data_IF_510229424840
#
_entry.id   IF_510229424840
#
_cell.length_a   1.000
_cell.length_b   1.000
_cell.length_c   1.000
_cell.angle_alpha   90.00
_cell.angle_beta   90.00
_cell.angle_gamma   90.00
#
_symmetry.space_group_name_H-M   'P 1'
#
loop_
_entity.id
_entity.type
_entity.pdbx_description
1 polymer ?
#
# COMPACT_ATOMS: atom_id res chain seq x y z
N UNK A 1 -12.70 -19.26 26.91
CA UNK A 1 -12.86 -17.70 26.63
C UNK A 1 -13.29 -17.70 24.89
N UNK A 2 -13.55 -16.95 24.85
CA UNK A 2 -14.02 -16.79 23.15
C UNK A 2 -12.59 -15.83 22.85
N UNK A 3 -12.08 -16.03 21.66
CA UNK A 3 -11.11 -15.10 20.59
C UNK A 3 -12.29 -14.17 19.92
N UNK A 4 -12.17 -13.05 19.85
CA UNK A 4 -12.73 -11.95 18.75
C UNK A 4 -12.19 -13.05 17.42
N UNK A 5 -13.28 -12.67 16.48
CA UNK A 5 -13.86 -13.47 15.49
C UNK A 5 -12.92 -12.15 14.31
N UNK A 6 -11.45 -13.00 14.00
CA UNK A 6 -10.09 -12.77 13.43
C UNK A 6 -10.57 -12.91 11.95
N UNK A 7 -11.74 -13.14 11.75
CA UNK A 7 -11.97 -12.99 10.16
C UNK A 7 -12.61 -11.33 9.89
N UNK A 8 -12.92 -10.82 10.70
CA UNK A 8 -13.17 -9.35 10.43
C UNK A 8 -12.24 -8.13 10.55
N UNK A 9 -10.93 -8.81 10.84
CA UNK A 9 -9.88 -8.17 11.72
C UNK A 9 -8.62 -8.44 10.88
N UNK A 10 -7.77 -7.16 10.33
CA UNK A 10 -6.68 -7.28 9.94
C UNK A 10 -5.75 -6.84 10.71
N UNK A 11 -5.25 -6.64 12.20
CA UNK A 11 -4.37 -6.27 12.78
C UNK A 11 -3.19 -7.05 12.98
N UNK A 12 -3.47 -8.37 12.52
CA UNK A 12 -2.29 -9.21 13.11
C UNK A 12 -1.41 -8.74 11.08
N UNK A 13 -0.28 -8.73 11.25
CA UNK A 13 0.55 -8.55 9.91
C UNK A 13 0.26 -9.17 8.89
N UNK A 14 -0.34 -8.90 7.54
CA UNK A 14 0.31 -9.73 6.71
C UNK A 14 1.82 -9.33 6.07
N UNK A 15 2.11 -10.65 5.33
CA UNK A 15 3.12 -10.48 4.65
C UNK A 15 3.18 -10.26 3.21
N UNK A 16 3.52 -8.81 2.97
CA UNK A 16 3.74 -8.08 1.85
C UNK A 16 5.27 -8.41 0.90
N UNK A 17 4.99 -8.72 -0.56
CA UNK A 17 6.10 -9.02 -1.16
C UNK A 17 6.20 -7.88 -2.05
N UNK A 18 7.36 -7.80 -2.52
CA UNK A 18 7.68 -6.63 -3.16
C UNK A 18 8.14 -7.59 -4.39
N UNK A 19 7.49 -7.49 -5.33
CA UNK A 19 7.53 -7.96 -6.51
C UNK A 19 7.80 -6.92 -7.58
N UNK A 20 9.34 -7.01 -7.62
CA UNK A 20 9.56 -5.84 -8.42
C UNK A 20 9.43 -6.10 -9.70
N UNK A 21 9.63 -7.22 -10.43
CA UNK A 21 9.85 -7.67 -11.60
C UNK A 21 8.08 -7.07 -12.61
N UNK A 22 6.92 -7.56 -11.46
CA UNK A 22 5.75 -6.98 -12.33
C UNK A 22 5.65 -5.34 -11.79
N UNK A 23 6.20 -4.87 -10.73
CA UNK A 23 6.31 -3.40 -10.66
C UNK A 23 4.73 -3.14 -9.33
N UNK A 24 5.28 -3.97 -8.33
CA UNK A 24 4.06 -4.27 -7.23
C UNK A 24 4.30 -4.45 -5.75
N UNK A 25 3.45 -4.10 -5.17
CA UNK A 25 3.99 -5.09 -3.63
C UNK A 25 2.40 -6.03 -3.78
N UNK A 26 2.64 -6.73 -3.59
CA UNK A 26 1.77 -8.00 -3.23
C UNK A 26 1.63 -8.53 -2.03
N UNK A 27 0.35 -9.44 -1.81
CA UNK A 27 -0.04 -10.31 -0.54
C UNK A 27 -0.94 -11.11 -0.86
N UNK A 28 -0.64 -12.44 -0.85
CA UNK A 28 -1.91 -13.46 -0.74
C UNK A 28 -2.37 -13.46 0.62
N UNK A 29 -4.09 -13.55 0.76
CA UNK A 29 -4.85 -13.46 1.87
C UNK A 29 -5.68 -14.36 1.36
N UNK A 30 -5.64 -15.42 2.60
CA UNK A 30 -6.79 -16.36 2.23
C UNK A 30 -6.66 -16.66 0.77
N UNK A 31 -6.00 -17.18 0.17
CA UNK A 31 -5.69 -17.96 -1.39
C UNK A 31 -6.08 -16.51 -2.54
N UNK A 32 -6.22 -15.14 -1.83
CA UNK A 32 -6.22 -14.12 -2.90
C UNK A 32 -4.92 -13.43 -3.16
N UNK A 33 -5.14 -12.68 -4.00
CA UNK A 33 -3.89 -11.79 -4.39
C UNK A 33 -4.46 -10.11 -4.19
N UNK A 34 -4.15 -9.95 -3.27
CA UNK A 34 -3.95 -8.11 -2.92
C UNK A 34 -3.01 -7.72 -3.35
N UNK A 35 -3.19 -5.90 -4.03
CA UNK A 35 -1.90 -5.44 -4.98
C UNK A 35 -2.29 -3.84 -4.57
N UNK A 36 -0.56 -3.71 -4.60
CA UNK A 36 -0.56 -1.80 -5.05
C UNK A 36 0.60 -2.19 -6.23
N UNK A 37 -0.19 -1.97 -7.10
CA UNK A 37 0.66 -1.58 -8.91
C UNK A 37 1.00 -0.24 -8.71
N UNK A 38 2.35 0.12 -9.04
CA UNK A 38 3.39 1.32 -9.51
C UNK A 38 4.04 1.80 -10.84
N UNK A 39 4.58 2.83 -11.33
CA UNK A 39 5.54 2.93 -12.05
C UNK A 39 6.54 3.50 -11.79
N UNK A 40 7.89 2.86 -11.89
CA UNK A 40 8.86 3.91 -11.95
C UNK A 40 9.18 4.85 -12.59
N UNK A 41 9.59 6.05 -12.05
CA UNK A 41 9.85 7.07 -12.97
C UNK A 41 11.09 7.71 -12.82
N UNK A 42 12.77 7.40 -12.96
CA UNK A 42 13.79 7.44 -12.11
C UNK A 42 13.45 7.24 -10.76
N UNK A 43 13.57 7.99 -9.46
CA UNK A 43 13.43 7.77 -8.26
C UNK A 43 12.07 8.29 -7.51
N UNK A 44 11.13 8.56 -8.85
CA UNK A 44 9.83 8.27 -8.34
C UNK A 44 8.61 6.84 -8.33
N UNK A 45 7.97 6.91 -7.80
CA UNK A 45 7.00 5.42 -7.35
C UNK A 45 5.49 6.02 -7.47
N UNK A 46 5.23 5.88 -8.62
CA UNK A 46 3.98 6.39 -9.03
C UNK A 46 2.94 5.33 -8.86
N UNK A 47 2.31 5.12 -7.89
CA UNK A 47 1.48 4.31 -7.18
C UNK A 47 0.23 4.43 -7.70
N UNK A 48 -0.36 3.79 -9.11
CA UNK A 48 -1.61 3.87 -9.14
C UNK A 48 -2.51 3.53 -9.65
N UNK A 49 -2.59 2.36 -8.84
CA UNK A 49 -3.31 1.13 -8.51
C UNK A 49 -3.78 0.12 -6.93
N UNK A 50 -4.41 -0.05 -6.73
CA UNK A 50 -4.49 -0.62 -5.43
C UNK A 50 -5.97 -1.87 -5.72
N UNK A 51 -5.50 -2.81 -5.51
CA UNK A 51 -6.62 -3.69 -5.46
C UNK A 51 -6.76 -5.20 -4.49
N UNK A 52 -8.13 -5.03 -3.45
CA UNK A 52 -8.28 -6.16 -3.06
C UNK A 52 -9.64 -7.25 -2.80
N UNK A 53 -9.94 -7.64 -3.22
CA UNK A 53 -10.74 -8.86 -3.21
C UNK A 53 -12.21 -8.38 -2.64
N UNK A 54 -13.47 -8.02 -2.82
CA UNK A 54 -14.41 -7.73 -2.70
C UNK A 54 -14.23 -8.75 -0.99
N UNK A 55 -14.13 -10.02 -0.80
CA UNK A 55 -14.41 -10.40 0.32
C UNK A 55 -13.15 -10.05 1.80
N UNK A 56 -12.38 -9.52 1.25
CA UNK A 56 -11.54 -9.02 1.67
C UNK A 56 -11.60 -7.94 2.56
N UNK A 57 -12.34 -7.35 1.94
CA UNK A 57 -12.42 -5.55 2.15
C UNK A 57 -12.78 -5.05 3.67
N UNK A 58 -12.38 -4.04 4.02
CA UNK A 58 -12.64 -3.91 5.12
C UNK A 58 -11.55 -3.95 6.27
N UNK A 59 -10.55 -4.75 6.03
CA UNK A 59 -9.69 -5.66 6.94
C UNK A 59 -8.43 -5.25 6.83
N UNK A 60 -8.32 -3.55 6.40
CA UNK A 60 -7.06 -2.89 6.80
C UNK A 60 -5.85 -3.40 5.59
N UNK A 61 -5.78 -4.83 4.83
CA UNK A 61 -5.73 -5.18 3.88
C UNK A 61 -4.34 -3.99 2.82
N UNK A 62 -4.99 -3.04 2.55
CA UNK A 62 -4.52 -2.14 1.40
C UNK A 62 -3.95 -1.29 2.21
N UNK A 63 -4.16 -0.79 3.38
CA UNK A 63 -3.20 0.23 3.81
C UNK A 63 -2.30 -0.66 4.13
N UNK A 64 -1.77 -2.10 4.84
CA UNK A 64 -0.55 -2.69 5.02
C UNK A 64 -0.11 -2.66 3.92
N UNK A 65 -0.33 -3.11 2.54
CA UNK A 65 0.47 -3.11 1.73
C UNK A 65 0.73 -1.95 0.73
N UNK A 66 0.43 -0.51 0.88
CA UNK A 66 0.66 0.70 0.84
C UNK A 66 1.69 1.27 1.91
N UNK A 67 1.67 0.74 3.00
CA UNK A 67 2.47 0.93 4.06
C UNK A 67 4.19 0.37 3.94
N UNK A 68 3.88 -0.75 3.31
CA UNK A 68 5.21 -1.46 2.88
C UNK A 68 5.67 -0.94 2.03
N UNK A 69 4.83 -0.10 0.75
CA UNK A 69 5.52 0.64 -0.88
C UNK A 69 6.23 1.92 0.06
N UNK A 70 5.58 2.24 0.90
CA UNK A 70 6.19 3.48 1.19
C UNK A 70 7.50 3.20 2.66
N UNK A 71 7.63 2.35 3.03
CA UNK A 71 8.82 2.06 3.75
C UNK A 71 9.99 1.29 2.87
N UNK A 72 9.42 0.78 1.81
CA UNK A 72 10.57 0.69 0.64
C UNK A 72 11.12 1.80 -0.22
N UNK A 73 9.94 2.53 -0.42
CA UNK A 73 10.17 4.23 -0.74
C UNK A 73 11.16 4.83 -0.20
N UNK A 74 11.24 4.96 1.29
CA UNK A 74 11.81 5.95 2.01
C UNK A 74 13.30 5.08 2.34
N UNK A 75 13.54 3.13 2.48
CA UNK A 75 14.65 3.28 2.68
C UNK A 75 15.26 2.94 1.37
N UNK A 76 15.05 3.13 0.19
CA UNK A 76 15.59 3.64 -0.72
C UNK A 76 15.52 4.71 -1.68
N UNK A 77 15.54 6.06 -0.86
CA UNK A 77 15.49 7.66 -1.44
C UNK A 77 14.68 7.89 -2.75
N UNK A 78 13.52 6.74 -2.98
CA UNK A 78 12.24 7.18 -3.61
C UNK A 78 11.10 8.60 -2.95
N UNK A 79 10.35 9.17 -4.05
CA UNK A 79 9.61 9.50 -4.10
C UNK A 79 8.26 9.03 -4.12
N UNK A 80 6.99 9.65 -4.08
CA UNK A 80 5.66 8.92 -3.79
C UNK A 80 4.74 9.60 -4.54
N UNK A 81 4.30 9.17 -5.47
CA UNK A 81 3.24 10.45 -5.76
C UNK A 81 2.00 9.22 -6.09
N UNK A 82 1.23 9.71 -5.49
CA UNK A 82 -0.51 9.21 -5.26
C UNK A 82 -1.05 9.25 -6.77
N UNK A 83 -0.92 8.37 -7.28
CA UNK A 83 -2.01 8.54 -8.80
C UNK A 83 -3.16 7.83 -8.53
N UNK A 84 -3.57 6.82 -7.08
CA UNK A 84 -4.92 5.97 -7.11
C UNK A 84 -5.09 6.70 -5.94
N UNK A 85 -6.72 7.19 -6.11
CA UNK A 85 -7.34 7.79 -5.20
C UNK A 85 -7.14 6.74 -3.38
N UNK A 86 -7.38 5.50 -3.57
CA UNK A 86 -6.98 5.13 -1.76
C UNK A 86 -5.09 5.68 -1.39
N UNK A 87 -4.47 5.70 -2.71
CA UNK A 87 -3.43 6.20 -1.81
C UNK A 87 -3.57 7.44 -1.59
N UNK A 88 -4.11 8.13 -2.55
CA UNK A 88 -3.79 10.08 -2.38
C UNK A 88 -4.55 9.93 -0.72
N UNK A 89 -6.12 9.52 -0.19
CA UNK A 89 -6.58 9.42 1.07
C UNK A 89 -5.95 8.81 2.16
N UNK A 90 -5.08 7.66 1.97
CA UNK A 90 -3.93 7.53 2.88
C UNK A 90 -3.17 8.38 3.29
N UNK A 91 -2.77 8.82 2.25
CA UNK A 91 -1.64 10.08 2.53
C UNK A 91 -2.27 11.34 3.15
N UNK A 92 -3.19 11.42 3.24
CA UNK A 92 -4.08 12.73 3.75
C UNK A 92 -4.31 12.36 5.27
N UNK A 93 -4.86 11.10 5.29
CA UNK A 93 -4.79 10.78 6.82
C UNK A 93 -3.74 10.20 7.56
N UNK A 94 -2.40 10.54 6.95
CA UNK A 94 -1.16 9.69 7.44
C UNK A 94 -0.20 11.22 6.82
N UNK A 95 -0.29 12.05 7.39
CA UNK A 95 0.38 13.62 7.15
C UNK A 95 1.90 13.03 7.08
N UNK A 96 2.73 12.21 8.07
CA UNK A 96 3.84 11.85 8.22
C UNK A 96 4.26 11.49 6.58
N UNK A 97 3.18 10.50 5.81
CA UNK A 97 3.75 9.96 4.07
C UNK A 97 4.28 11.10 3.24
N UNK A 98 3.47 12.53 3.84
CA UNK A 98 3.52 13.46 2.34
C UNK A 98 5.23 13.57 2.31
N UNK A 99 5.65 13.41 3.68
CA UNK A 99 7.47 14.01 2.90
C UNK A 99 7.65 13.27 1.74
N UNK A 100 7.35 12.12 1.56
CA UNK A 100 7.45 11.48 0.14
C UNK A 100 7.20 12.34 -1.02
N UNK A 101 6.04 13.21 -0.54
CA UNK A 101 6.05 13.28 -2.41
C UNK A 101 6.99 14.22 -2.55
N UNK A 102 6.95 14.16 -4.18
CA UNK A 102 8.23 15.44 -5.26
C UNK A 102 7.46 16.66 -4.73
N UNK A 103 8.44 17.61 -4.71
CA UNK A 103 8.63 19.34 -4.61
C UNK A 103 7.51 19.32 -5.13
N UNK A 104 6.15 20.39 -4.58
CA UNK A 104 5.00 20.89 -5.68
C UNK A 104 4.11 20.13 -5.98
N UNK A 105 4.31 18.88 -5.84
CA UNK A 105 3.15 17.82 -5.87
C UNK A 105 2.02 18.28 -4.90
N UNK A 106 1.02 18.21 -5.34
CA UNK A 106 -0.25 18.63 -4.47
C UNK A 106 -1.59 17.14 -3.96
N UNK A 107 -2.04 16.95 -3.27
CA UNK A 107 -2.91 15.79 -3.14
C UNK A 107 -3.88 16.28 -2.53
#
# INVERSE_FOLDING_TARGET
MTQPDRSTRIDAAIEVHHNAAASRFEAVVNGQLCVADYHRVDNVMRIHHTEVPRALAGRGIAGQIVRAAFAHAQANGLEVEPWCGYVRAYMKRHPETQRLLPKGFRI
#
